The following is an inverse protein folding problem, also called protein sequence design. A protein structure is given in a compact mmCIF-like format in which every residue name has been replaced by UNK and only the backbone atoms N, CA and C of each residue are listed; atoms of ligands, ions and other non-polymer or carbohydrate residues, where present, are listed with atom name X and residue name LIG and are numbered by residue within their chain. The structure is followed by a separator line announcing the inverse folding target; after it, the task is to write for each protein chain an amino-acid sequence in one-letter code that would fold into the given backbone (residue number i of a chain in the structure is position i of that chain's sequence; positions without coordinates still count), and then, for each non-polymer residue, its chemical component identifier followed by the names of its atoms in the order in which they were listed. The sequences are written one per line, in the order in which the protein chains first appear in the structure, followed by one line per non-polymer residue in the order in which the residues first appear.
data_IF_314260664904
#
_entry.id   IF_314260664904
#
_cell.length_a   1.000
_cell.length_b   1.000
_cell.length_c   1.000
_cell.angle_alpha   90.00
_cell.angle_beta   90.00
_cell.angle_gamma   90.00
#
_symmetry.space_group_name_H-M   'P 1'
#
loop_
_entity.id
_entity.type
_entity.pdbx_description
1 polymer ?
#
# COMPACT_ATOMS: atom_id res chain seq x y z
N UNK A 1 8.13 -0.88 1.96
CA UNK A 1 8.04 -1.88 1.16
C UNK A 1 9.72 -1.68 0.18
N UNK A 2 10.10 -0.71 0.64
CA UNK A 2 11.61 -0.72 -0.09
C UNK A 2 12.88 -1.04 0.91
N UNK A 3 13.29 -2.28 0.28
CA UNK A 3 14.26 -2.85 0.99
C UNK A 3 15.55 -2.14 1.16
N UNK A 4 16.19 -1.36 2.33
CA UNK A 4 17.40 -0.68 2.57
C UNK A 4 18.19 -1.92 2.10
N UNK A 5 18.58 -2.91 2.25
CA UNK A 5 19.59 -4.19 2.38
C UNK A 5 18.81 -5.10 2.05
N UNK A 6 19.72 -6.92 1.84
CA UNK A 6 19.31 -8.15 0.96
C UNK A 6 19.24 -8.39 2.54
N UNK A 7 20.20 -8.12 3.75
CA UNK A 7 20.01 -8.71 5.52
C UNK A 7 20.70 -7.99 5.43
N UNK A 8 20.58 -8.28 7.18
CA UNK A 8 19.40 -8.35 7.77
C UNK A 8 17.82 -8.33 7.50
N UNK A 9 16.94 -8.89 7.62
CA UNK A 9 15.69 -8.07 7.25
C UNK A 9 15.37 -7.17 8.39
N UNK A 10 15.20 -6.09 8.24
CA UNK A 10 14.03 -4.72 8.88
C UNK A 10 13.44 -5.22 10.47
N UNK A 11 12.71 -5.94 9.72
CA UNK A 11 11.67 -6.76 10.45
C UNK A 11 12.54 -7.15 11.90
N UNK A 12 13.70 -8.21 11.78
CA UNK A 12 14.62 -9.04 12.99
C UNK A 12 15.40 -7.85 13.55
N UNK A 13 15.46 -7.13 13.04
CA UNK A 13 16.24 -5.66 13.53
C UNK A 13 15.10 -5.04 15.09
N UNK A 14 14.18 -4.91 14.39
CA UNK A 14 13.34 -4.23 14.76
C UNK A 14 12.67 -5.32 15.91
N UNK A 15 12.72 -6.22 15.85
CA UNK A 15 11.90 -7.61 16.94
C UNK A 15 12.96 -7.47 17.83
N UNK A 16 14.22 -7.36 17.76
CA UNK A 16 15.51 -7.39 18.35
C UNK A 16 15.50 -6.12 19.51
N UNK A 17 15.54 -4.82 18.51
CA UNK A 17 15.69 -3.87 19.78
C UNK A 17 14.11 -3.56 20.47
N UNK A 18 12.77 -3.96 20.12
CA UNK A 18 11.71 -4.45 21.01
C UNK A 18 11.89 -5.36 21.70
N UNK A 19 12.66 -6.18 21.72
CA UNK A 19 13.04 -7.37 22.83
C UNK A 19 11.47 -8.75 22.44
N UNK A 20 11.02 -8.46 21.22
CA UNK A 20 9.56 -9.38 20.92
C UNK A 20 10.18 -11.09 20.86
N UNK A 21 9.44 -11.65 21.13
CA UNK A 21 9.64 -12.95 20.95
C UNK A 21 8.76 -13.24 19.69
N UNK A 22 9.17 -14.36 19.17
CA UNK A 22 8.46 -15.39 17.62
C UNK A 22 9.85 -15.12 16.60
N UNK A 23 8.96 -14.71 15.65
CA UNK A 23 9.33 -14.59 14.11
C UNK A 23 9.22 -13.17 13.61
N UNK A 24 9.91 -12.85 12.72
CA UNK A 24 10.27 -11.39 12.17
C UNK A 24 10.49 -11.98 10.75
N UNK A 25 10.25 -11.06 9.38
CA UNK A 25 10.81 -11.33 8.31
C UNK A 25 10.37 -9.45 7.08
N UNK A 26 10.63 -9.38 6.52
CA UNK A 26 10.62 -8.55 5.64
C UNK A 26 9.12 -9.08 4.38
N UNK A 27 7.96 -7.69 3.90
CA UNK A 27 7.71 -7.83 2.59
C UNK A 27 7.39 -7.23 1.64
N UNK A 28 7.75 -7.60 0.33
CA UNK A 28 8.04 -6.71 -0.83
C UNK A 28 6.52 -6.86 -1.91
N UNK A 29 5.69 -5.65 -1.79
CA UNK A 29 4.43 -5.65 -2.40
C UNK A 29 4.26 -4.34 -2.58
N UNK A 30 5.63 -2.93 -2.55
CA UNK A 30 5.37 -1.87 -2.89
C UNK A 30 4.40 -0.55 -2.29
N UNK A 31 3.44 0.03 -2.76
CA UNK A 31 2.40 0.53 -2.40
C UNK A 31 0.92 -0.02 -1.66
N UNK A 32 1.13 -1.27 -1.96
CA UNK A 32 0.10 -2.63 -1.67
C UNK A 32 0.46 -2.96 0.03
N UNK A 33 1.74 -2.88 0.59
CA UNK A 33 2.48 -3.42 1.69
C UNK A 33 1.40 -3.23 2.92
N UNK A 34 0.86 -2.20 3.10
CA UNK A 34 -0.08 -2.50 4.22
C UNK A 34 -1.20 -2.80 4.25
N UNK A 35 -1.96 -3.44 3.23
CA UNK A 35 -3.19 -4.12 2.80
C UNK A 35 -2.83 -5.52 2.78
N UNK A 36 -1.52 -5.89 1.98
CA UNK A 36 -0.94 -7.16 2.05
C UNK A 36 -0.96 -7.53 3.61
N UNK A 37 -0.23 -6.73 4.41
CA UNK A 37 0.50 -6.95 5.79
C UNK A 37 -0.62 -7.36 6.59
N UNK A 38 -1.79 -6.23 6.21
CA UNK A 38 -3.08 -6.55 7.53
C UNK A 38 -3.66 -7.72 7.20
N UNK A 39 -3.75 -8.34 6.11
CA UNK A 39 -4.41 -9.95 5.40
C UNK A 39 -3.19 -11.13 6.22
N UNK A 40 -1.58 -10.78 5.80
CA UNK A 40 -0.98 -11.35 6.38
C UNK A 40 -0.87 -11.89 8.27
N UNK A 41 -1.25 -10.17 8.13
CA UNK A 41 -1.57 -10.80 9.60
C UNK A 41 -2.64 -11.25 10.34
N UNK A 42 -3.76 -10.81 10.18
CA UNK A 42 -5.18 -11.68 10.35
C UNK A 42 -4.80 -13.21 10.10
N UNK A 43 -4.69 -13.60 8.90
CA UNK A 43 -4.14 -15.16 8.29
C UNK A 43 -3.19 -15.58 9.57
N UNK A 44 -2.03 -14.82 10.14
CA UNK A 44 -1.27 -14.97 11.11
C UNK A 44 -2.12 -15.79 12.59
N UNK A 45 -3.04 -14.61 12.55
CA UNK A 45 -3.38 -14.55 14.12
C UNK A 45 -4.85 -15.99 14.07
N UNK A 46 -5.07 -15.69 12.82
CA UNK A 46 -6.34 -17.12 12.41
C UNK A 46 -5.73 -18.05 12.97
N UNK A 47 -3.80 -18.34 12.75
CA UNK A 47 -3.16 -19.55 12.47
C UNK A 47 -2.49 -20.12 13.85
N UNK A 48 -3.10 -18.95 15.44
CA UNK A 48 -3.06 -19.20 16.44
C UNK A 48 -2.04 -18.28 16.92
N UNK A 49 -1.45 -17.34 16.30
CA UNK A 49 -0.75 -15.88 16.78
C UNK A 49 -1.40 -15.12 17.31
N UNK A 50 -1.11 -14.80 18.51
CA UNK A 50 -1.81 -13.53 19.87
C UNK A 50 -1.71 -12.09 19.19
N UNK A 51 -0.83 -11.85 18.47
CA UNK A 51 -0.76 -10.24 18.01
C UNK A 51 0.30 -10.30 16.91
N UNK A 52 0.26 -9.31 16.06
CA UNK A 52 0.86 -9.17 14.93
C UNK A 52 1.62 -7.56 14.72
N UNK A 53 2.92 -7.52 15.12
CA UNK A 53 3.06 -5.83 14.61
C UNK A 53 3.82 -5.92 13.44
N UNK A 54 3.04 -4.68 12.47
CA UNK A 54 2.82 -4.52 11.24
C UNK A 54 3.45 -3.20 11.06
N UNK A 55 4.81 -2.90 10.32
CA UNK A 55 5.86 -2.29 10.52
C UNK A 55 6.37 -1.71 8.86
N UNK A 56 5.89 -0.05 8.21
CA UNK A 56 5.60 0.03 7.07
C UNK A 56 6.58 1.36 6.92
N UNK A 57 7.95 1.29 6.97
CA UNK A 57 9.22 1.66 6.53
C UNK A 57 9.27 2.01 5.27
N UNK A 58 9.38 3.12 4.66
CA UNK A 58 9.98 3.64 3.12
C UNK A 58 11.26 4.82 3.27
N UNK A 59 11.90 4.61 2.52
CA UNK A 59 12.84 5.26 2.25
C UNK A 59 13.48 5.33 1.01
N UNK A 60 11.67 5.82 0.13
CA UNK A 60 11.69 6.42 -1.01
C UNK A 60 12.50 7.59 -1.35
N UNK A 61 13.38 7.99 -1.18
CA UNK A 61 13.97 9.29 -1.28
C UNK A 61 15.53 8.40 -2.06
N UNK A 62 16.01 7.17 -1.27
CA UNK A 62 17.10 6.65 -2.39
C UNK A 62 16.79 6.13 -3.52
N UNK A 63 15.66 6.39 -3.94
CA UNK A 63 15.48 5.70 -5.25
C UNK A 63 15.11 6.64 -6.39
N UNK A 64 14.38 7.50 -5.72
CA UNK A 64 13.51 8.86 -6.22
C UNK A 64 14.60 9.63 -7.20
N UNK A 65 13.93 10.06 -8.86
CA UNK A 65 15.06 11.16 -9.23
C UNK A 65 14.06 12.31 -9.41
N UNK A 66 14.95 12.88 -8.29
CA UNK A 66 14.98 14.73 -7.95
C UNK A 66 14.98 15.50 -9.04
N UNK A 67 15.34 15.29 -9.75
CA UNK A 67 15.41 15.98 -11.33
C UNK A 67 14.60 15.50 -12.32
N UNK A 68 13.89 14.16 -12.19
CA UNK A 68 12.47 13.89 -13.14
C UNK A 68 11.01 14.91 -13.09
N UNK A 69 10.99 15.53 -13.57
CA UNK A 69 9.43 16.50 -13.47
C UNK A 69 8.71 15.85 -12.89
N UNK A 70 8.60 14.52 -13.48
CA UNK A 70 7.61 13.74 -13.74
C UNK A 70 7.19 12.63 -11.98
N UNK A 71 8.54 13.08 -11.76
CA UNK A 71 8.27 11.44 -10.30
C UNK A 71 9.30 12.38 -9.06
N UNK A 72 9.45 13.63 -9.30
CA UNK A 72 10.86 14.33 -8.25
C UNK A 72 9.63 14.44 -6.70
N UNK A 73 8.24 14.66 -6.90
CA UNK A 73 7.03 14.96 -5.86
C UNK A 73 6.79 13.77 -5.29
N UNK A 74 6.89 12.83 -6.11
CA UNK A 74 5.94 11.55 -5.35
C UNK A 74 5.81 11.02 -4.61
N UNK A 75 7.13 11.35 -3.90
CA UNK A 75 7.61 9.97 -2.75
C UNK A 75 8.18 11.12 -1.59
N UNK A 76 7.99 10.38 -0.26
CA UNK A 76 8.64 11.07 1.10
C UNK A 76 9.03 9.69 1.97
N UNK A 77 9.97 10.06 3.06
CA UNK A 77 10.36 9.03 3.52
C UNK A 77 9.72 8.92 5.13
N UNK A 78 8.86 7.73 5.58
CA UNK A 78 7.76 7.96 6.48
C UNK A 78 8.09 6.25 7.06
N UNK A 79 7.47 6.20 7.94
CA UNK A 79 7.75 5.08 9.14
C UNK A 79 6.12 5.02 9.69
N UNK A 80 5.45 3.67 9.37
CA UNK A 80 4.31 3.71 10.52
C UNK A 80 4.54 2.28 10.91
N UNK A 81 3.23 2.05 12.28
CA UNK A 81 3.14 0.90 12.82
C UNK A 81 1.77 0.86 13.38
N UNK A 82 1.00 -0.58 12.99
CA UNK A 82 -0.07 -0.71 13.43
C UNK A 82 0.21 -2.46 14.17
N UNK A 83 -0.59 -2.58 15.56
CA UNK A 83 -0.72 -3.71 15.91
C UNK A 83 -2.14 -4.07 15.44
N UNK A 84 -1.98 -5.54 14.90
CA UNK A 84 -3.39 -5.93 14.67
C UNK A 84 -3.47 -7.52 15.84
N UNK A 85 -4.09 -7.85 16.49
CA UNK A 85 -4.48 -9.01 17.32
C UNK A 85 -6.05 -9.10 17.52
N UNK A 86 -6.11 -10.54 17.95
CA UNK A 86 -7.67 -10.89 18.50
C UNK A 86 -8.08 -10.03 19.88
N UNK A 87 -9.00 -9.16 19.94
CA UNK A 87 -9.77 -9.02 21.09
C UNK A 87 -11.27 -8.65 21.09
N UNK A 88 -11.36 -9.17 22.40
CA UNK A 88 -12.77 -8.44 22.98
C UNK A 88 -12.92 -7.21 23.24
N UNK A 89 -11.99 -6.27 22.78
CA UNK A 89 -12.57 -5.47 22.89
C UNK A 89 -12.48 -4.40 21.77
N UNK A 90 -13.83 -2.99 22.00
CA UNK A 90 -14.46 -2.68 20.84
C UNK A 90 -13.73 -1.32 20.77
N UNK A 91 -12.14 -1.32 21.25
CA UNK A 91 -11.23 -0.38 20.49
C UNK A 91 -10.62 -0.36 19.55
N UNK A 92 -10.72 0.47 18.50
CA UNK A 92 -10.23 0.82 17.43
C UNK A 92 -10.30 0.15 15.99
N UNK A 93 -10.27 -0.55 14.94
CA UNK A 93 -10.89 -0.73 14.04
C UNK A 93 -11.09 -2.64 13.78
N UNK A 94 -11.80 -3.07 13.21
CA UNK A 94 -12.42 -4.62 13.14
C UNK A 94 -12.70 -4.34 11.81
N UNK A 95 -11.23 -5.68 11.47
CA UNK A 95 -11.39 -5.88 10.42
C UNK A 95 -12.25 -7.14 9.53
N UNK A 96 -13.60 -7.00 8.97
CA UNK A 96 -14.41 -7.42 8.26
C UNK A 96 -13.97 -8.26 7.18
N UNK A 97 -13.13 -7.70 6.12
CA UNK A 97 -13.20 -8.77 5.20
C UNK A 97 -11.90 -7.80 4.10
N UNK A 98 -11.09 -8.85 3.73
CA UNK A 98 -9.53 -8.90 3.06
C UNK A 98 -9.99 -9.30 1.57
N UNK A 99 -10.07 -8.22 0.88
CA UNK A 99 -9.59 -8.62 -1.05
C UNK A 99 -8.30 -7.97 -1.39
N UNK A 100 -7.52 -9.54 -2.02
CA UNK A 100 -6.29 -9.13 -2.54
C UNK A 100 -5.96 -9.50 -4.45
N UNK A 101 -5.50 -8.38 -5.24
CA UNK A 101 -5.66 -8.54 -6.12
C UNK A 101 -3.97 -8.51 -6.70
N UNK A 102 -3.61 -9.42 -7.78
CA UNK A 102 -2.51 -8.78 -7.96
C UNK A 102 -2.78 -8.80 -9.91
N UNK A 103 -1.87 -7.76 -10.68
CA UNK A 103 -1.67 -7.65 -12.02
C UNK A 103 -0.78 -7.11 -12.42
N UNK A 104 0.40 -7.86 -13.13
CA UNK A 104 1.14 -7.07 -13.44
C UNK A 104 1.25 -6.34 -14.70
N UNK A 105 1.58 -5.21 -14.92
CA UNK A 105 1.90 -4.16 -15.89
C UNK A 105 3.64 -3.60 -15.74
N UNK A 106 4.00 -2.95 -16.88
CA UNK A 106 5.40 -2.39 -17.10
C UNK A 106 4.80 -0.97 -17.02
N UNK A 107 3.68 -0.11 -16.76
CA UNK A 107 3.81 1.12 -16.81
C UNK A 107 4.24 1.83 -15.48
N UNK A 108 4.89 0.55 -14.73
CA UNK A 108 5.52 1.49 -12.93
C UNK A 108 6.56 0.65 -12.69
N UNK A 109 7.46 1.07 -12.52
CA UNK A 109 9.12 -0.54 -12.24
C UNK A 109 9.83 0.71 -11.57
N UNK A 110 10.97 -0.20 -11.47
CA UNK A 110 12.57 0.29 -11.41
C UNK A 110 12.89 -1.02 -12.01
N UNK A 111 13.92 -1.07 -12.83
CA UNK A 111 14.86 -2.03 -14.06
C UNK A 111 15.94 -3.16 -13.03
N UNK A 112 16.42 -2.50 -11.94
CA UNK A 112 17.63 -3.30 -11.46
C UNK A 112 17.84 -3.36 -10.35
N UNK A 113 17.13 -2.66 -9.11
CA UNK A 113 17.14 -2.29 -7.63
C UNK A 113 18.14 -2.66 -7.17
N UNK A 114 18.74 -3.87 -6.66
CA UNK A 114 19.97 -4.64 -5.54
C UNK A 114 21.04 -4.60 -6.51
N UNK A 115 20.52 -5.40 -7.95
CA UNK A 115 21.17 -6.08 -8.48
C UNK A 115 22.48 -5.39 -8.87
N UNK A 116 23.49 -5.82 -8.74
CA UNK A 116 25.08 -5.36 -9.69
C UNK A 116 24.46 -5.05 -11.00
N UNK A 117 24.17 -3.56 -11.73
CA UNK A 117 25.00 -3.69 -12.97
C UNK A 117 25.59 -3.96 -13.75
N UNK A 118 25.16 -4.77 -14.88
CA UNK A 118 26.60 -4.82 -16.18
C UNK A 118 26.93 -3.49 -16.61
N UNK A 119 28.21 -3.50 -16.77
CA UNK A 119 29.02 -2.09 -17.44
C UNK A 119 28.06 -1.61 -18.88
N UNK A 120 27.11 -2.22 -18.87
CA UNK A 120 26.12 -1.48 -20.08
C UNK A 120 24.77 -0.86 -19.14
N UNK A 121 24.74 -1.33 -18.53
CA UNK A 121 23.20 -0.25 -17.31
C UNK A 121 23.80 1.12 -16.95
N UNK A 122 22.73 1.92 -17.34
CA UNK A 122 22.54 3.05 -16.44
C UNK A 122 22.46 3.68 -14.96
N UNK A 123 23.32 4.35 -14.65
CA UNK A 123 22.61 4.59 -13.08
C UNK A 123 20.95 4.86 -13.10
N UNK A 124 20.41 5.13 -14.05
CA UNK A 124 19.00 5.91 -13.98
C UNK A 124 18.35 4.64 -14.08
N UNK A 125 18.41 3.57 -14.42
CA UNK A 125 17.66 2.14 -14.54
C UNK A 125 17.56 1.84 -13.17
N UNK A 126 17.85 1.97 -12.00
CA UNK A 126 17.58 1.90 -10.39
C UNK A 126 16.46 2.67 -10.11
N UNK A 127 16.33 4.10 -10.61
CA UNK A 127 15.55 4.85 -10.37
C UNK A 127 13.90 4.48 -10.34
N UNK A 128 12.87 4.92 -9.78
CA UNK A 128 11.61 4.88 -10.29
C UNK A 128 11.26 5.13 -11.67
N UNK A 129 10.36 4.62 -12.34
CA UNK A 129 9.53 5.60 -13.38
C UNK A 129 8.34 4.93 -13.47
N UNK A 130 7.35 5.60 -14.15
CA UNK A 130 6.15 5.84 -14.41
C UNK A 130 5.84 6.15 -16.31
N UNK A 131 4.54 5.64 -16.49
CA UNK A 131 3.64 6.21 -17.52
C UNK A 131 2.49 6.45 -16.44
N UNK A 132 2.48 7.15 -16.20
CA UNK A 132 1.12 8.02 -15.09
C UNK A 132 -0.22 7.64 -16.24
N UNK A 133 -0.47 8.08 -17.15
CA UNK A 133 -1.59 8.17 -17.95
C UNK A 133 -2.31 6.63 -18.07
N UNK A 134 -1.02 6.22 -18.48
CA UNK A 134 -1.71 4.96 -18.17
C UNK A 134 -1.86 3.71 -16.84
N UNK A 135 -0.99 4.51 -15.51
CA UNK A 135 -1.33 3.75 -14.73
C UNK A 135 -2.89 4.02 -14.43
N UNK A 136 -3.18 5.32 -14.38
CA UNK A 136 -4.61 6.59 -14.19
C UNK A 136 -5.58 5.85 -14.18
N UNK A 137 -5.55 4.80 -16.22
CA UNK A 137 -6.20 4.69 -16.70
C UNK A 137 -6.65 3.02 -16.47
N UNK A 138 -5.43 2.35 -16.09
CA UNK A 138 -5.66 1.07 -15.64
C UNK A 138 -6.37 0.78 -14.31
N UNK A 139 -5.87 1.82 -13.10
CA UNK A 139 -5.73 1.16 -12.23
C UNK A 139 -6.96 2.06 -11.49
N UNK A 140 -7.87 2.97 -12.10
CA UNK A 140 -8.98 3.59 -11.07
C UNK A 140 -9.79 2.60 -11.49
N UNK A 141 -10.53 2.66 -12.70
CA UNK A 141 -11.58 1.26 -13.04
C UNK A 141 -11.60 0.23 -12.33
N UNK A 142 -10.20 -0.49 -12.17
CA UNK A 142 -9.71 -1.78 -11.00
C UNK A 142 -10.37 -1.44 -10.07
N UNK A 143 -9.33 -0.54 -9.26
CA UNK A 143 -10.14 -0.56 -8.00
C UNK A 143 -11.37 -0.13 -7.54
N UNK A 144 -11.91 0.42 -8.26
CA UNK A 144 -13.66 0.76 -8.00
C UNK A 144 -14.35 -0.29 -7.92
N UNK A 145 -13.95 -1.00 -8.78
CA UNK A 145 -14.98 -2.61 -8.86
C UNK A 145 -14.65 -3.13 -7.89
N UNK A 146 -13.27 -3.29 -7.63
CA UNK A 146 -12.61 -4.30 -6.25
C UNK A 146 -13.59 -3.88 -5.34
N UNK A 147 -13.34 -2.63 -5.07
CA UNK A 147 -14.25 -1.71 -3.37
C UNK A 147 -15.36 -2.19 -3.55
N UNK A 148 -16.24 -1.93 -5.07
CA UNK A 148 -17.43 -1.90 -5.11
C UNK A 148 -18.30 -3.32 -5.05
N UNK A 149 -17.35 -4.15 -5.50
CA UNK A 149 -17.96 -6.09 -5.45
C UNK A 149 -17.72 -6.45 -3.75
N UNK A 150 -16.47 -5.97 -2.63
CA UNK A 150 -16.50 -5.73 -1.95
C UNK A 150 -17.50 -5.69 -1.15
N UNK A 151 -18.24 -4.33 -1.13
CA UNK A 151 -19.07 -3.49 -0.22
C UNK A 151 -20.44 -4.30 -0.42
N UNK A 152 -20.52 -4.61 -1.76
CA UNK A 152 -22.18 -5.92 -2.10
C UNK A 152 -21.71 -6.47 -1.42
N UNK A 153 -20.67 -7.49 -1.42
CA UNK A 153 -20.29 -8.86 -0.54
C UNK A 153 -20.62 -8.59 0.86
N UNK A 154 -20.53 -7.64 1.56
CA UNK A 154 -20.89 -7.13 2.96
C UNK A 154 -22.05 -6.44 3.43
N UNK A 155 -22.66 -6.43 2.60
CA UNK A 155 -23.85 -5.59 2.32
C UNK A 155 -24.12 -4.14 2.61
N UNK A 156 -23.12 -3.41 2.26
CA UNK A 156 -22.81 -1.92 2.37
C UNK A 156 -22.86 -0.90 1.64
N UNK A 157 -23.97 0.05 1.69
CA UNK A 157 -23.85 0.76 0.62
C UNK A 157 -22.95 1.52 0.22
N UNK A 158 -22.51 1.98 -0.52
CA UNK A 158 -21.14 2.53 -0.86
C UNK A 158 -21.14 4.41 -0.10
N UNK A 159 -22.30 5.30 -0.15
CA UNK A 159 -22.65 6.01 0.44
C UNK A 159 -22.87 6.42 1.60
N UNK A 160 -22.60 5.27 2.99
CA UNK A 160 -22.70 4.80 4.12
C UNK A 160 -21.39 4.57 4.65
N UNK A 161 -20.35 4.60 3.82
CA UNK A 161 -18.96 4.65 4.22
C UNK A 161 -18.79 5.73 4.52
N UNK A 162 -17.93 5.59 6.13
CA UNK A 162 -17.28 7.35 6.40
C UNK A 162 -16.26 7.82 5.56
N UNK A 163 -15.54 6.88 5.57
CA UNK A 163 -14.00 7.04 4.47
C UNK A 163 -13.89 5.97 3.72
N UNK A 164 -12.81 6.43 2.59
CA UNK A 164 -12.21 5.58 1.73
C UNK A 164 -11.18 6.29 1.72
N UNK A 165 -9.95 5.19 2.38
CA UNK A 165 -8.68 5.35 2.41
C UNK A 165 -7.98 4.96 1.59
N UNK A 166 -7.71 5.62 0.45
CA UNK A 166 -7.33 4.87 -0.97
C UNK A 166 -5.69 5.30 -0.92
N UNK A 167 -4.89 5.23 -2.13
CA UNK A 167 -3.74 5.74 -2.08
C UNK A 167 -3.33 6.82 -2.11
N UNK A 168 -2.61 7.79 -1.31
CA UNK A 168 -2.42 9.24 -1.64
C UNK A 168 -1.18 9.38 -2.77
N UNK A 169 -1.07 8.85 -3.58
CA UNK A 169 -0.15 9.01 -5.30
C UNK A 169 -0.77 10.34 -5.87
N UNK A 170 -2.13 10.47 -5.90
CA UNK A 170 -2.60 11.63 -7.03
C UNK A 170 -4.09 11.93 -6.38
N UNK A 171 -4.38 13.03 -6.34
CA UNK A 171 -5.57 12.89 -5.48
C UNK A 171 -6.95 12.84 -6.78
N UNK A 172 -6.18 13.56 -8.09
CA UNK A 172 -7.52 13.40 -9.45
C UNK A 172 -7.56 11.13 -9.39
N UNK A 173 -6.83 10.69 -9.00
CA UNK A 173 -7.55 9.48 -9.17
C UNK A 173 -8.25 8.86 -8.13
N UNK A 174 -8.02 9.53 -6.75
CA UNK A 174 -8.74 9.78 -5.10
C UNK A 174 -10.46 9.56 -6.12
N UNK A 175 -10.51 11.12 -6.36
CA UNK A 175 -11.23 11.40 -6.45
C UNK A 175 -12.09 10.89 -7.86
N UNK A 176 -11.57 10.56 -9.02
CA UNK A 176 -12.39 9.69 -9.83
C UNK A 176 -13.03 8.23 -9.30
N UNK A 177 -11.66 7.27 -8.38
CA UNK A 177 -12.31 6.28 -7.87
C UNK A 177 -13.74 6.16 -6.79
N UNK A 178 -13.38 7.53 -6.41
CA UNK A 178 -14.75 8.08 -5.42
C UNK A 178 -16.52 8.44 -6.62
N UNK A 179 -15.94 8.89 -7.47
CA UNK A 179 -17.00 9.10 -8.14
C UNK A 179 -17.76 7.82 -9.38
N UNK A 180 -16.73 6.99 -9.18
CA UNK A 180 -16.97 5.41 -9.37
C UNK A 180 -17.91 5.14 -9.05
N UNK A 181 -17.43 5.06 -7.37
CA UNK A 181 -18.01 4.23 -6.26
C UNK A 181 -19.46 5.12 -5.70
N UNK A 182 -19.53 5.86 -5.73
CA UNK A 182 -20.63 6.93 -5.15
C UNK A 182 -21.08 7.70 -6.10
N UNK A 183 -21.15 8.28 -7.07
CA UNK A 183 -21.75 8.98 -8.18
C UNK A 183 -20.81 10.03 -8.21
N UNK A 184 -21.26 10.83 -9.20
CA UNK A 184 -21.02 12.54 -9.50
C UNK A 184 -21.08 12.84 -8.72
N UNK A 185 -22.31 13.30 -8.35
CA UNK A 185 -23.33 14.38 -7.38
C UNK A 185 -23.05 14.24 -6.03
N UNK A 186 -22.88 12.97 -5.69
CA UNK A 186 -22.21 12.24 -4.24
C UNK A 186 -20.76 12.47 -3.70
N UNK A 187 -20.12 12.32 -4.72
CA UNK A 187 -18.65 12.42 -4.78
C UNK A 187 -18.55 14.51 -4.49
N UNK A 188 -19.11 15.16 -5.60
CA UNK A 188 -18.83 16.76 -5.09
C UNK A 188 -19.45 17.21 -3.70
N UNK A 189 -20.47 16.77 -3.11
CA UNK A 189 -20.91 17.06 -1.99
C UNK A 189 -20.19 16.95 -0.77
N UNK A 190 -19.70 15.27 -1.12
CA UNK A 190 -18.80 14.65 0.26
C UNK A 190 -17.34 14.67 -0.25
N UNK A 191 -16.57 15.26 -0.43
CA UNK A 191 -15.50 15.34 -0.29
C UNK A 191 -14.29 14.83 0.59
N UNK A 192 -15.01 14.89 1.68
CA UNK A 192 -14.28 14.80 2.96
C UNK A 192 -14.64 13.21 3.04
N UNK A 193 -15.06 12.52 2.36
CA UNK A 193 -15.23 10.50 1.85
C UNK A 193 -13.90 10.33 1.92
N UNK A 194 -13.10 10.98 0.98
CA UNK A 194 -11.79 10.66 0.62
C UNK A 194 -10.48 11.73 0.96
N UNK A 195 -9.82 11.52 2.26
CA UNK A 195 -9.14 12.42 3.15
C UNK A 195 -8.05 13.01 2.03
#
# INVERSE_FOLDING_TARGET
SNLQRAYPAVAIEIQTALGIQGYAYDMNVACSAATFGIKQAFDTIKAGARRVLLVNVEITSGHTDFRSRDCHFIFGDVATASIIEETETKAGFEVLDINLFTQFSNNIRNNFGFLNPSETTNADDKRFSQDGRKVFKEVCPLVAKMIAKQLVKNEIEPTNVKRFWLHQANASMNELVLKLLVGKEVAEAKPELVP
#
